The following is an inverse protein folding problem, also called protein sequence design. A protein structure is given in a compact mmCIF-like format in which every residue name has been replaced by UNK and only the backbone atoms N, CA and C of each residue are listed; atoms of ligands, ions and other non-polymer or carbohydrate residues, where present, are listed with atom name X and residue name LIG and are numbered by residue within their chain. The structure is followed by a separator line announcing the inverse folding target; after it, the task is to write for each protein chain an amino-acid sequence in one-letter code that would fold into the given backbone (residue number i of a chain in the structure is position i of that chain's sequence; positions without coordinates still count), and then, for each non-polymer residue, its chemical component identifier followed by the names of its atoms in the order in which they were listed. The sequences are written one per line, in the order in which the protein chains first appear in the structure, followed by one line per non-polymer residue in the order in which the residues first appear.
data_IF_263812980165
#
_entry.id   IF_263812980165
#
_cell.length_a   1.000
_cell.length_b   1.000
_cell.length_c   1.000
_cell.angle_alpha   90.00
_cell.angle_beta   90.00
_cell.angle_gamma   90.00
#
_symmetry.space_group_name_H-M   'P 1'
#
loop_
_entity.id
_entity.type
_entity.pdbx_description
1 polymer ?
#
# COMPACT_ATOMS: atom_id res chain seq x y z
N UNK A 1 -24.09 -28.05 -65.61
CA UNK A 1 -25.18 -28.32 -65.96
C UNK A 1 -25.44 -27.93 -63.92
N UNK A 2 -26.84 -27.22 -63.78
CA UNK A 2 -27.43 -26.11 -63.90
C UNK A 2 -27.93 -25.53 -62.47
N UNK A 3 -27.46 -24.14 -62.59
CA UNK A 3 -28.25 -22.98 -62.12
C UNK A 3 -29.59 -23.19 -62.58
N UNK A 4 -30.39 -23.05 -60.76
CA UNK A 4 -31.64 -21.77 -60.97
C UNK A 4 -31.78 -21.49 -59.94
N UNK A 5 -32.28 -20.18 -59.51
CA UNK A 5 -32.56 -19.20 -58.68
C UNK A 5 -33.90 -18.75 -59.55
N UNK A 6 -34.48 -17.94 -58.80
CA UNK A 6 -35.47 -17.64 -57.61
C UNK A 6 -36.65 -16.74 -57.71
N UNK A 7 -37.83 -16.50 -56.68
CA UNK A 7 -38.41 -15.62 -56.56
C UNK A 7 -39.79 -15.40 -56.76
N UNK A 8 -41.32 -15.17 -56.16
CA UNK A 8 -40.97 -13.58 -55.89
C UNK A 8 -41.77 -13.81 -54.42
N UNK A 9 -41.46 -12.34 -53.58
CA UNK A 9 -42.35 -10.98 -52.62
C UNK A 9 -43.70 -10.99 -51.82
N UNK A 10 -43.26 -10.88 -50.97
CA UNK A 10 -44.17 -10.12 -50.50
C UNK A 10 -43.37 -9.27 -49.51
N UNK A 11 -43.88 -7.99 -49.02
CA UNK A 11 -43.22 -7.03 -48.45
C UNK A 11 -44.34 -6.65 -46.89
N UNK A 12 -43.43 -5.83 -45.73
CA UNK A 12 -43.89 -4.82 -45.11
C UNK A 12 -42.84 -4.16 -44.47
N UNK A 13 -43.16 -3.04 -44.59
CA UNK A 13 -42.00 -1.68 -44.65
C UNK A 13 -42.48 -1.17 -42.77
N UNK A 14 -41.21 -0.57 -42.59
CA UNK A 14 -41.81 0.23 -41.30
C UNK A 14 -40.33 1.00 -40.74
N UNK A 15 -39.97 2.58 -40.82
CA UNK A 15 -39.12 3.46 -41.21
C UNK A 15 -38.10 3.76 -39.20
N UNK A 16 -36.90 4.33 -39.68
CA UNK A 16 -36.31 4.51 -38.54
C UNK A 16 -35.26 5.22 -38.71
N UNK A 17 -34.17 6.44 -38.68
CA UNK A 17 -33.55 7.42 -39.29
C UNK A 17 -32.06 6.99 -39.33
N UNK A 18 -31.50 7.79 -40.18
CA UNK A 18 -29.95 7.64 -40.14
C UNK A 18 -29.56 9.12 -39.72
N UNK A 19 -28.07 8.95 -39.37
CA UNK A 19 -27.24 10.30 -39.39
C UNK A 19 -26.61 10.78 -40.50
N UNK A 20 -26.54 11.68 -40.46
CA UNK A 20 -26.26 12.71 -41.19
C UNK A 20 -24.47 12.88 -41.69
N UNK A 21 -23.67 13.41 -42.41
CA UNK A 21 -22.83 13.82 -42.97
C UNK A 21 -22.76 14.98 -43.46
N UNK A 22 -21.81 15.96 -42.99
CA UNK A 22 -21.53 17.02 -43.68
C UNK A 22 -19.99 17.67 -44.05
N UNK A 23 -20.15 18.33 -45.15
CA UNK A 23 -18.98 18.17 -46.39
C UNK A 23 -18.56 19.55 -45.86
N UNK A 24 -16.84 19.74 -46.56
CA UNK A 24 -15.92 20.35 -46.32
C UNK A 24 -14.82 20.55 -47.95
N UNK A 25 -15.53 21.99 -48.44
CA UNK A 25 -14.28 22.41 -49.23
C UNK A 25 -14.69 23.80 -49.13
N UNK A 26 -13.17 24.81 -49.51
CA UNK A 26 -12.26 24.82 -49.94
C UNK A 26 -11.48 26.04 -50.44
N UNK A 27 -10.40 26.26 -50.11
CA UNK A 27 -9.68 27.22 -51.02
C UNK A 27 -8.17 27.64 -50.55
N UNK A 28 -7.33 27.62 -51.24
CA UNK A 28 -5.98 28.24 -50.55
C UNK A 28 -5.61 30.25 -51.04
N UNK A 29 -4.31 30.19 -51.48
CA UNK A 29 -2.64 29.92 -50.60
C UNK A 29 -2.38 31.48 -50.78
N UNK A 30 -1.06 31.43 -49.90
CA UNK A 30 -0.05 32.47 -50.08
C UNK A 30 1.43 31.85 -49.05
N UNK A 31 2.54 32.81 -50.15
CA UNK A 31 4.11 31.71 -50.20
C UNK A 31 4.85 31.65 -49.40
N UNK A 32 5.63 31.17 -49.49
CA UNK A 32 7.41 30.93 -49.22
C UNK A 32 7.65 31.63 -49.15
N UNK A 33 9.12 31.47 -48.09
CA UNK A 33 10.65 32.05 -48.24
C UNK A 33 11.20 30.65 -47.39
N UNK A 34 12.34 30.35 -47.65
CA UNK A 34 13.66 29.64 -47.26
C UNK A 34 14.67 30.09 -46.95
N UNK A 35 15.60 29.24 -46.38
CA UNK A 35 16.38 29.32 -45.23
C UNK A 35 18.05 29.45 -45.48
N UNK A 36 18.73 30.50 -44.39
CA UNK A 36 20.24 30.20 -44.79
C UNK A 36 21.13 30.75 -43.02
N UNK A 37 22.40 30.24 -43.49
CA UNK A 37 23.10 29.43 -42.13
C UNK A 37 24.05 29.20 -41.51
N UNK A 38 24.86 29.01 -40.88
CA UNK A 38 25.38 29.33 -39.10
C UNK A 38 26.52 29.99 -39.23
N UNK A 39 27.27 30.63 -38.66
CA UNK A 39 28.58 31.31 -37.98
C UNK A 39 29.18 30.86 -37.10
N UNK A 40 30.69 30.28 -36.97
CA UNK A 40 31.46 29.33 -36.35
C UNK A 40 32.31 30.60 -36.00
N UNK A 41 32.91 31.03 -34.41
CA UNK A 41 34.26 30.86 -34.40
C UNK A 41 34.51 30.55 -32.60
N UNK A 42 36.25 30.16 -32.98
CA UNK A 42 36.70 29.75 -31.96
C UNK A 42 37.55 30.56 -31.07
N UNK A 43 38.58 30.28 -30.20
CA UNK A 43 38.44 29.93 -29.01
C UNK A 43 39.63 31.04 -28.11
N UNK A 44 39.82 30.69 -26.53
CA UNK A 44 40.62 31.34 -25.76
C UNK A 44 40.51 30.63 -24.40
N UNK A 45 41.38 29.18 -24.20
CA UNK A 45 42.66 29.03 -23.28
C UNK A 45 42.50 29.88 -22.58
N UNK A 46 43.02 28.71 -21.43
CA UNK A 46 43.60 28.30 -20.23
C UNK A 46 44.43 29.23 -19.57
N UNK A 47 44.28 29.17 -18.43
CA UNK A 47 45.54 29.26 -17.49
C UNK A 47 45.66 28.37 -15.80
N UNK A 48 46.12 27.57 -15.53
CA UNK A 48 47.05 26.87 -14.28
C UNK A 48 46.99 28.24 -12.91
N UNK A 49 46.21 27.49 -11.70
CA UNK A 49 47.32 27.84 -10.49
C UNK A 49 46.13 27.45 -9.62
N UNK A 50 46.71 26.43 -8.43
CA UNK A 50 47.96 26.21 -7.56
C UNK A 50 47.78 27.72 -6.19
N UNK A 51 47.10 27.40 -5.03
CA UNK A 51 47.18 28.49 -4.14
C UNK A 51 46.11 28.20 -3.09
N UNK A 52 46.69 27.14 -2.02
CA UNK A 52 46.27 26.80 0.01
C UNK A 52 46.37 28.32 0.42
N UNK A 53 45.38 28.27 1.58
CA UNK A 53 45.51 28.58 2.86
C UNK A 53 44.67 28.66 3.67
N UNK A 54 44.74 27.42 4.44
CA UNK A 54 44.52 27.73 5.96
C UNK A 54 44.01 28.26 6.94
N UNK A 55 43.70 27.81 7.74
CA UNK A 55 43.29 28.49 9.39
C UNK A 55 41.91 28.22 9.22
N UNK A 56 41.39 27.60 10.93
CA UNK A 56 42.31 26.98 12.10
C UNK A 56 41.35 25.98 12.73
N UNK A 57 42.37 25.14 13.13
CA UNK A 57 41.96 23.94 14.34
C UNK A 57 42.24 24.57 15.87
N UNK A 58 40.65 24.97 16.66
CA UNK A 58 40.80 24.72 18.14
C UNK A 58 40.18 23.76 18.44
N UNK A 59 41.13 22.65 18.95
CA UNK A 59 40.97 22.28 20.48
C UNK A 59 39.66 21.24 20.82
N UNK A 60 40.30 20.12 21.30
CA UNK A 60 39.18 18.85 21.64
C UNK A 60 39.63 18.77 23.45
N UNK A 61 38.71 18.36 24.05
CA UNK A 61 39.10 17.99 25.06
C UNK A 61 38.67 18.43 26.35
N UNK A 62 37.23 18.31 27.42
CA UNK A 62 37.22 15.97 27.94
C UNK A 62 35.21 15.99 27.81
N UNK A 63 34.75 14.88 27.98
CA UNK A 63 34.80 14.09 28.64
C UNK A 63 34.03 12.79 28.54
N UNK A 64 33.94 11.17 29.01
CA UNK A 64 33.91 10.10 27.99
C UNK A 64 32.31 10.04 27.47
N UNK A 65 32.89 9.17 26.53
CA UNK A 65 31.25 8.34 26.04
C UNK A 65 31.17 7.02 25.41
N UNK A 66 31.26 6.05 25.49
CA UNK A 66 31.29 5.31 24.09
C UNK A 66 30.06 5.52 23.06
N UNK A 67 30.30 6.02 22.06
CA UNK A 67 29.68 6.39 20.81
C UNK A 67 29.77 5.14 19.72
N UNK A 68 28.33 4.48 19.72
CA UNK A 68 28.09 3.20 18.66
C UNK A 68 28.17 4.34 17.28
N UNK A 69 28.99 4.31 16.62
CA UNK A 69 28.98 4.51 14.96
C UNK A 69 27.67 3.59 14.43
N UNK A 70 26.84 4.25 14.37
CA UNK A 70 25.74 3.65 13.36
C UNK A 70 26.00 4.55 12.01
N UNK A 71 26.07 3.57 11.06
CA UNK A 71 26.82 3.66 9.24
C UNK A 71 25.49 3.46 8.72
N UNK A 72 25.06 5.33 8.29
CA UNK A 72 24.02 4.94 7.04
C UNK A 72 24.65 5.02 6.15
N UNK A 73 24.27 3.57 5.64
CA UNK A 73 24.97 3.21 3.96
C UNK A 73 23.46 3.84 3.28
N UNK A 74 24.16 5.00 2.58
CA UNK A 74 23.34 5.95 1.53
C UNK A 74 23.73 5.25 0.37
N UNK A 75 22.92 4.76 -0.69
CA UNK A 75 23.13 4.55 -1.56
C UNK A 75 21.97 5.80 -2.97
N UNK A 76 23.13 6.65 -3.23
CA UNK A 76 21.80 7.16 -4.47
C UNK A 76 21.90 6.54 -5.85
N UNK A 77 20.54 6.24 -6.23
CA UNK A 77 19.88 5.69 -7.49
C UNK A 77 20.32 7.08 -8.19
N UNK A 78 21.00 6.13 -9.36
CA UNK A 78 21.48 7.59 -10.76
C UNK A 78 19.98 7.76 -11.35
N UNK A 79 19.95 8.45 -11.99
CA UNK A 79 18.64 9.36 -12.57
C UNK A 79 18.34 8.53 -13.43
N UNK A 80 17.68 8.04 -14.08
CA UNK A 80 16.85 7.35 -15.54
C UNK A 80 15.99 6.02 -15.26
N UNK A 81 15.77 5.69 -13.86
CA UNK A 81 15.03 3.99 -14.21
C UNK A 81 14.36 3.99 -12.87
N UNK A 82 12.79 3.70 -13.07
CA UNK A 82 11.60 3.56 -11.90
C UNK A 82 12.28 2.98 -10.79
N UNK A 83 12.13 3.20 -9.75
CA UNK A 83 13.09 2.79 -8.54
C UNK A 83 12.21 2.05 -7.75
N UNK A 84 11.18 2.11 -8.24
CA UNK A 84 10.22 0.32 -7.49
C UNK A 84 10.29 -1.13 -8.39
N UNK A 85 10.96 -1.50 -9.73
CA UNK A 85 11.62 -2.21 -10.08
C UNK A 85 12.41 -2.34 -9.09
N UNK A 86 13.37 -2.00 -8.29
CA UNK A 86 14.72 -2.33 -8.50
C UNK A 86 14.44 -2.63 -7.04
N UNK A 87 13.26 -2.73 -6.00
CA UNK A 87 13.05 -2.45 -4.31
C UNK A 87 13.69 -4.57 -4.63
N UNK A 88 13.06 -5.07 -5.16
CA UNK A 88 13.91 -7.09 -5.21
C UNK A 88 14.90 -7.18 -5.88
N UNK A 89 15.76 -6.05 -6.38
CA UNK A 89 16.78 -6.22 -7.51
C UNK A 89 17.89 -6.07 -6.75
N UNK A 90 18.58 -7.30 -6.64
CA UNK A 90 20.02 -7.17 -6.08
C UNK A 90 19.93 -6.97 -4.16
N UNK A 91 18.95 -7.23 -3.60
CA UNK A 91 18.66 -7.04 -2.27
C UNK A 91 19.52 -7.76 -1.30
N UNK A 92 20.60 -6.99 -0.73
CA UNK A 92 21.09 -8.05 0.42
C UNK A 92 20.34 -7.88 1.67
N UNK A 93 19.75 -9.53 1.71
CA UNK A 93 19.03 -9.82 2.89
C UNK A 93 19.65 -10.12 3.74
N UNK A 94 19.12 -9.38 5.09
CA UNK A 94 19.91 -10.28 6.56
C UNK A 94 20.13 -11.83 6.73
N UNK A 95 21.27 -12.22 7.24
CA UNK A 95 21.20 -13.66 7.45
C UNK A 95 19.99 -14.08 8.37
N UNK A 96 19.69 -13.45 8.82
CA UNK A 96 18.39 -13.70 10.20
C UNK A 96 16.99 -13.10 9.87
N UNK A 97 15.70 -13.98 9.81
CA UNK A 97 14.44 -13.50 9.10
C UNK A 97 14.36 -11.89 9.93
N UNK A 98 14.23 -10.88 9.53
CA UNK A 98 14.24 -9.10 10.31
C UNK A 98 12.92 -9.12 10.80
N UNK A 99 12.03 -9.52 10.64
CA UNK A 99 10.92 -9.64 11.79
C UNK A 99 10.83 -10.26 12.90
N UNK A 100 9.83 -9.26 13.72
CA UNK A 100 9.66 -9.71 15.25
C UNK A 100 8.40 -10.49 15.18
N UNK A 101 8.53 -10.99 16.57
CA UNK A 101 6.51 -11.60 16.73
C UNK A 101 5.70 -10.50 16.77
N UNK A 102 5.88 -9.63 16.68
CA UNK A 102 5.14 -8.43 17.28
C UNK A 102 4.81 -7.65 16.03
N UNK A 103 5.78 -7.99 15.15
CA UNK A 103 5.18 -7.47 13.41
C UNK A 103 4.13 -7.69 13.26
N UNK A 104 3.79 -9.61 13.81
CA UNK A 104 2.83 -10.07 13.14
C UNK A 104 1.54 -9.81 13.85
N UNK A 105 1.62 -9.24 15.11
CA UNK A 105 0.10 -9.57 15.68
C UNK A 105 -0.84 -8.10 15.39
N UNK A 106 -1.92 -8.12 15.97
CA UNK A 106 -2.90 -7.59 14.93
C UNK A 106 -4.23 -6.72 16.37
N UNK A 107 -4.48 -5.69 15.69
CA UNK A 107 -5.64 -5.08 16.53
C UNK A 107 -6.84 -5.58 17.24
N UNK A 108 -7.49 -6.35 16.27
CA UNK A 108 -8.44 -7.23 16.07
C UNK A 108 -8.00 -8.80 16.42
N UNK A 109 -7.24 -9.49 17.88
CA UNK A 109 -6.68 -10.26 17.84
C UNK A 109 -8.26 -11.73 18.11
N UNK A 110 -9.37 -11.22 18.14
CA UNK A 110 -10.28 -12.15 18.12
C UNK A 110 -10.44 -13.09 16.94
N UNK A 111 -11.00 -14.01 17.20
CA UNK A 111 -11.17 -14.99 16.00
C UNK A 111 -11.85 -14.29 14.68
N UNK A 112 -11.04 -14.97 13.39
CA UNK A 112 -10.88 -14.87 11.94
C UNK A 112 -11.94 -15.59 11.57
N UNK A 113 -12.59 -16.64 12.19
CA UNK A 113 -13.93 -17.68 11.98
C UNK A 113 -14.86 -16.68 12.33
N UNK A 114 -15.00 -15.88 13.30
CA UNK A 114 -16.07 -15.00 13.91
C UNK A 114 -16.08 -14.26 12.53
N UNK A 115 -15.17 -13.17 12.34
CA UNK A 115 -15.12 -12.15 11.39
C UNK A 115 -15.43 -12.22 10.26
N UNK A 116 -15.28 -13.26 9.71
CA UNK A 116 -15.44 -13.54 8.33
C UNK A 116 -16.58 -14.80 8.25
N UNK A 117 -17.59 -14.92 9.63
CA UNK A 117 -18.54 -15.72 9.95
C UNK A 117 -19.78 -15.19 8.16
N UNK A 118 -19.87 -14.04 8.51
CA UNK A 118 -20.68 -13.19 7.18
C UNK A 118 -20.53 -13.01 5.60
N UNK A 119 -20.62 -13.34 5.14
CA UNK A 119 -20.29 -13.39 3.56
C UNK A 119 -20.18 -12.52 3.37
N UNK A 120 -19.66 -11.71 2.16
CA UNK A 120 -19.37 -10.39 1.61
C UNK A 120 -19.37 -10.67 0.09
N UNK A 121 -20.13 -10.53 -0.43
CA UNK A 121 -20.25 -10.41 -1.91
C UNK A 121 -20.31 -8.58 -1.86
N UNK A 122 -18.78 -8.57 -2.35
CA UNK A 122 -18.11 -7.23 -2.58
C UNK A 122 -16.90 -7.14 -3.28
N UNK A 123 -15.80 -6.47 -4.43
CA UNK A 123 -14.81 -6.27 -3.95
C UNK A 123 -14.21 -5.61 -3.30
N UNK A 124 -12.89 -5.99 -2.98
CA UNK A 124 -12.17 -5.07 -1.75
C UNK A 124 -11.05 -4.69 -2.51
N UNK A 125 -10.97 -4.15 -4.06
CA UNK A 125 -10.20 -3.46 -4.37
C UNK A 125 -11.06 -2.60 -5.78
N UNK A 126 -10.76 -1.68 -5.94
CA UNK A 126 -11.34 -0.62 -6.77
C UNK A 126 -11.20 -1.61 -8.43
N UNK A 127 -12.12 -1.01 -9.61
CA UNK A 127 -12.23 -1.39 -10.80
C UNK A 127 -10.88 -0.81 -11.83
N UNK A 128 -9.82 -0.05 -11.46
CA UNK A 128 -8.13 -0.11 -11.88
C UNK A 128 -7.79 -1.30 -11.81
N UNK A 129 -7.83 -1.38 -10.26
CA UNK A 129 -6.90 -2.73 -9.83
C UNK A 129 -7.70 -3.40 -10.09
N UNK A 130 -8.94 -3.73 -10.70
CA UNK A 130 -9.23 -4.90 -11.27
C UNK A 130 -8.92 -5.53 -12.24
N UNK A 131 -8.80 -4.14 -13.26
CA UNK A 131 -8.45 -4.16 -14.84
C UNK A 131 -6.73 -4.59 -14.56
N UNK A 132 -6.20 -4.11 -13.98
CA UNK A 132 -4.44 -4.52 -14.33
C UNK A 132 -4.53 -5.91 -13.51
N UNK A 133 -5.11 -6.28 -12.68
CA UNK A 133 -4.66 -7.85 -12.20
C UNK A 133 -5.16 -8.72 -13.10
N UNK A 134 -6.09 -8.50 -13.25
CA UNK A 134 -6.87 -9.41 -14.69
C UNK A 134 -6.02 -9.12 -15.54
N UNK A 135 -5.37 -8.09 -16.19
CA UNK A 135 -4.66 -8.24 -17.59
C UNK A 135 -2.94 -8.51 -17.24
N UNK A 136 -2.88 -8.21 -15.77
CA UNK A 136 -1.40 -9.00 -15.14
C UNK A 136 -2.12 -10.62 -15.65
N UNK A 137 -2.95 -11.30 -14.69
CA UNK A 137 -3.56 -12.99 -14.95
C UNK A 137 -3.60 -12.90 -16.55
N UNK A 138 -3.80 -12.68 -17.54
CA UNK A 138 -4.23 -12.89 -18.59
C UNK A 138 -2.58 -13.14 -19.37
N UNK A 139 -1.56 -12.54 -19.31
CA UNK A 139 -0.13 -13.18 -19.59
C UNK A 139 0.62 -14.11 -18.44
N UNK A 140 0.56 -13.57 -17.36
CA UNK A 140 1.51 -14.65 -16.41
C UNK A 140 0.36 -16.09 -15.97
N UNK A 141 -0.87 -16.26 -16.18
CA UNK A 141 -1.50 -17.74 -16.32
C UNK A 141 -1.28 -18.74 -17.34
N UNK A 142 -1.42 -19.82 -17.17
CA UNK A 142 -1.13 -20.34 -18.44
C UNK A 142 -2.11 -20.18 -19.28
N UNK A 143 -2.22 -20.42 -20.36
CA UNK A 143 -3.55 -20.49 -20.85
C UNK A 143 -4.83 -21.42 -20.86
N UNK A 144 -5.69 -20.66 -21.08
CA UNK A 144 -7.04 -21.65 -20.67
C UNK A 144 -7.15 -22.84 -21.46
N UNK A 145 -7.95 -23.79 -20.22
CA UNK A 145 -7.94 -25.15 -20.72
C UNK A 145 -6.25 -25.81 -21.14
N UNK A 146 -5.64 -25.60 -20.56
CA UNK A 146 -3.95 -26.36 -20.57
C UNK A 146 -4.33 -27.06 -19.41
N UNK A 147 -4.23 -28.85 -20.38
CA UNK A 147 -3.94 -29.96 -20.07
C UNK A 147 -3.27 -30.01 -18.82
N UNK A 148 -3.65 -30.64 -17.87
CA UNK A 148 -2.74 -31.10 -16.68
C UNK A 148 -2.14 -30.32 -15.31
N UNK A 149 -2.51 -28.70 -15.63
CA UNK A 149 -2.62 -27.39 -14.94
C UNK A 149 -3.80 -27.44 -13.85
N UNK A 150 -2.63 -27.39 -12.74
CA UNK A 150 -3.85 -27.48 -11.30
C UNK A 150 -3.13 -25.73 -10.57
N UNK A 151 -4.41 -25.22 -10.56
CA UNK A 151 -4.19 -23.75 -9.49
C UNK A 151 -4.79 -23.76 -8.30
N UNK A 152 -3.99 -23.13 -7.20
CA UNK A 152 -4.66 -22.63 -6.45
C UNK A 152 -4.74 -21.66 -5.70
N UNK A 153 -5.78 -21.04 -5.69
CA UNK A 153 -6.45 -19.58 -5.61
C UNK A 153 -6.10 -19.56 -4.12
N UNK A 154 -5.53 -19.10 -3.55
CA UNK A 154 -5.11 -19.02 -2.15
C UNK A 154 -5.12 -18.15 -0.60
N UNK A 155 -6.37 -17.46 -0.16
CA UNK A 155 -7.17 -17.16 0.41
C UNK A 155 -8.46 -16.26 -0.37
N UNK A 156 -8.75 -17.49 -1.36
CA UNK A 156 -10.02 -17.00 -1.83
C UNK A 156 -11.37 -16.90 -1.23
N UNK A 157 -12.07 -16.04 -2.23
CA UNK A 157 -13.93 -15.48 -1.51
C UNK A 157 -14.56 -15.85 -2.89
N UNK A 158 -15.32 -15.08 -2.97
CA UNK A 158 -16.57 -15.00 -4.16
C UNK A 158 -16.04 -14.20 -5.45
N UNK A 159 -14.75 -14.20 -5.68
CA UNK A 159 -14.41 -13.53 -7.07
C UNK A 159 -12.52 -13.52 -6.82
N UNK A 160 -11.77 -14.68 -7.92
CA UNK A 160 -10.33 -14.07 -8.01
C UNK A 160 -9.87 -13.37 -9.01
N UNK A 161 -10.69 -12.61 -10.08
CA UNK A 161 -9.98 -11.63 -10.77
C UNK A 161 -9.75 -11.92 -12.25
N UNK A 162 -9.87 -13.52 -12.31
CA UNK A 162 -9.18 -13.84 -12.97
C UNK A 162 -10.20 -13.43 -14.64
N UNK A 163 -9.30 -13.81 -15.70
CA UNK A 163 -9.31 -13.20 -17.13
C UNK A 163 -11.20 -13.92 -17.39
N UNK A 164 -11.85 -13.36 -17.84
CA UNK A 164 -13.55 -13.16 -18.02
C UNK A 164 -13.20 -14.64 -19.56
N UNK A 165 -13.99 -15.79 -18.43
CA UNK A 165 -13.97 -17.20 -19.18
C UNK A 165 -12.82 -17.83 -18.87
N UNK A 166 -11.88 -17.62 -18.39
CA UNK A 166 -10.96 -18.41 -17.56
C UNK A 166 -11.38 -19.35 -17.03
N UNK A 167 -10.28 -20.83 -17.61
CA UNK A 167 -11.00 -22.10 -17.16
C UNK A 167 -9.99 -23.32 -17.11
N UNK A 168 -9.29 -24.32 -15.73
CA UNK A 168 -9.09 -25.05 -16.31
C UNK A 168 -9.68 -26.39 -15.38
N UNK A 169 -9.12 -27.37 -15.91
CA UNK A 169 -9.53 -28.49 -15.32
C UNK A 169 -9.85 -28.96 -13.69
N UNK A 170 -8.66 -27.92 -13.04
CA UNK A 170 -8.36 -27.96 -11.52
C UNK A 170 -8.05 -26.20 -11.01
N UNK A 171 -9.04 -25.57 -10.50
CA UNK A 171 -8.94 -24.15 -9.75
C UNK A 171 -9.36 -24.96 -8.34
N UNK A 172 -8.53 -24.66 -7.45
CA UNK A 172 -9.04 -24.95 -6.09
C UNK A 172 -8.60 -23.50 -5.36
N UNK A 173 -10.07 -23.36 -4.78
CA UNK A 173 -9.98 -21.98 -3.60
C UNK A 173 -10.13 -22.44 -2.43
N UNK A 174 -9.50 -21.92 -1.74
CA UNK A 174 -9.28 -22.22 -0.41
C UNK A 174 -9.47 -20.66 0.55
N UNK A 175 -10.58 -20.39 1.33
CA UNK A 175 -11.03 -19.59 1.81
C UNK A 175 -11.51 -19.40 3.15
N UNK A 176 -11.81 -18.45 3.95
CA UNK A 176 -12.52 -18.50 5.24
C UNK A 176 -14.14 -18.21 5.31
N UNK A 177 -14.54 -18.46 4.23
CA UNK A 177 -15.86 -18.43 4.02
C UNK A 177 -16.56 -19.56 2.70
N UNK A 178 -16.97 -20.04 3.64
CA UNK A 178 -17.65 -21.13 2.67
C UNK A 178 -18.99 -20.88 1.42
N UNK A 179 -19.49 -19.59 1.48
CA UNK A 179 -20.63 -18.85 0.70
C UNK A 179 -19.90 -18.17 -0.31
N UNK A 180 -18.66 -17.74 0.59
CA UNK A 180 -18.00 -16.78 -0.69
C UNK A 180 -17.72 -17.81 -1.76
N UNK A 181 -17.32 -19.02 -1.23
CA UNK A 181 -15.68 -20.33 -2.66
C UNK A 181 -16.99 -20.59 -2.91
N UNK A 182 -18.53 -21.12 -2.92
CA UNK A 182 -19.70 -21.29 -3.53
C UNK A 182 -20.14 -20.38 -4.74
N UNK A 183 -19.35 -19.39 -4.64
CA UNK A 183 -20.06 -18.44 -5.20
C UNK A 183 -19.45 -18.30 -6.23
N UNK A 184 -18.02 -18.18 -6.30
CA UNK A 184 -16.57 -18.17 -7.10
C UNK A 184 -16.33 -18.88 -8.47
N UNK A 185 -17.61 -18.85 -9.58
CA UNK A 185 -17.34 -19.38 -11.27
C UNK A 185 -16.15 -19.60 -11.53
N UNK A 186 -15.19 -19.29 -11.21
CA UNK A 186 -13.71 -19.96 -11.66
C UNK A 186 -13.42 -20.96 -10.83
N UNK A 187 -13.76 -21.40 -10.08
CA UNK A 187 -13.83 -22.56 -8.79
C UNK A 187 -13.83 -23.74 -9.28
N UNK A 188 -13.54 -24.62 -9.49
CA UNK A 188 -13.80 -26.28 -9.77
C UNK A 188 -13.89 -27.01 -8.27
N UNK A 189 -13.33 -26.50 -7.22
CA UNK A 189 -13.72 -27.18 -6.01
C UNK A 189 -13.07 -26.49 -4.86
N UNK A 190 -13.07 -25.98 -3.68
CA UNK A 190 -13.01 -25.38 -2.52
C UNK A 190 -12.71 -26.11 -0.91
N UNK A 191 -11.51 -25.22 -0.51
CA UNK A 191 -11.22 -25.36 0.84
C UNK A 191 -11.53 -24.48 1.85
N UNK A 192 -12.32 -25.09 2.98
CA UNK A 192 -12.31 -23.61 4.10
C UNK A 192 -11.55 -24.01 5.13
N UNK A 193 -10.43 -22.99 5.08
CA UNK A 193 -9.41 -23.18 6.18
C UNK A 193 -8.64 -21.63 6.62
N UNK A 194 -8.49 -21.89 8.04
CA UNK A 194 -8.25 -20.46 8.52
C UNK A 194 -6.64 -20.48 8.77
N UNK A 195 -6.11 -20.16 7.48
CA UNK A 195 -4.07 -20.37 7.76
C UNK A 195 -3.59 -19.64 9.22
N UNK A 196 -3.71 -19.03 9.99
CA UNK A 196 -4.19 -18.15 11.54
C UNK A 196 -3.76 -19.53 12.17
N UNK A 197 -4.64 -20.23 12.17
CA UNK A 197 -4.74 -21.47 13.19
C UNK A 197 -3.81 -22.73 12.67
N UNK A 198 -4.25 -23.22 11.43
CA UNK A 198 -3.23 -24.23 10.71
C UNK A 198 -3.24 -23.95 9.89
N UNK A 199 -1.49 -23.43 9.58
CA UNK A 199 -1.04 -23.17 8.47
C UNK A 199 -0.73 -24.66 7.50
N UNK A 200 -0.69 -25.88 8.16
CA UNK A 200 -0.80 -26.70 7.07
C UNK A 200 -1.39 -26.92 6.06
N UNK A 201 -1.18 -26.77 4.63
CA UNK A 201 -1.96 -27.10 3.46
C UNK A 201 -2.63 -28.19 3.12
N UNK A 202 -3.95 -28.50 2.77
CA UNK A 202 -3.98 -29.82 3.00
C UNK A 202 -3.98 -30.56 1.35
N UNK A 203 -2.75 -30.35 0.68
CA UNK A 203 -2.47 -30.76 -0.21
C UNK A 203 -1.48 -31.81 -0.14
N UNK A 204 -0.92 -32.80 -1.11
CA UNK A 204 -0.01 -33.22 -1.43
C UNK A 204 1.05 -32.67 -2.25
N UNK A 205 2.47 -32.90 -1.84
CA UNK A 205 3.82 -31.99 -2.38
C UNK A 205 3.46 -32.12 -3.83
N UNK A 206 4.15 -30.74 -4.98
CA UNK A 206 3.76 -30.96 -6.16
C UNK A 206 2.91 -31.06 -6.61
N UNK A 207 1.30 -30.29 -6.54
CA UNK A 207 0.32 -30.55 -6.38
C UNK A 207 -0.02 -29.57 -7.51
N UNK A 208 0.53 -28.62 -7.04
CA UNK A 208 -0.11 -27.01 -7.90
C UNK A 208 0.82 -26.24 -9.37
N UNK A 209 0.89 -26.42 -10.45
CA UNK A 209 1.36 -25.32 -10.84
C UNK A 209 1.65 -23.78 -10.77
N UNK A 210 0.41 -23.69 -10.29
CA UNK A 210 0.24 -21.71 -10.22
C UNK A 210 -0.46 -21.79 -8.27
N UNK A 211 -0.11 -21.10 -8.01
CA UNK A 211 -0.93 -20.37 -6.24
C UNK A 211 -0.97 -18.63 -6.36
N UNK A 212 -2.39 -18.11 -6.48
CA UNK A 212 -2.51 -17.03 -6.78
C UNK A 212 -2.95 -16.93 -5.20
N UNK A 213 -2.44 -14.91 -5.13
CA UNK A 213 -2.80 -15.00 -3.62
C UNK A 213 -3.53 -13.23 -4.31
N UNK A 214 -4.70 -13.12 -3.84
CA UNK A 214 -5.43 -11.66 -4.13
C UNK A 214 -5.43 -10.92 -2.84
N UNK A 215 -4.92 -9.97 -2.24
CA UNK A 215 -5.40 -8.92 -1.75
C UNK A 215 -5.34 -9.14 0.36
N UNK A 216 -4.84 -10.32 0.05
CA UNK A 216 -4.89 -11.06 1.44
C UNK A 216 -3.57 -11.85 2.38
N UNK A 217 -2.16 -11.48 1.59
CA UNK A 217 -1.27 -11.53 2.29
C UNK A 217 -0.96 -10.90 3.93
N UNK A 218 -1.81 -9.75 3.65
CA UNK A 218 -1.31 -8.70 4.78
C UNK A 218 -2.23 -9.16 6.13
N UNK A 219 -2.90 -10.21 6.04
CA UNK A 219 -3.91 -11.14 7.15
C UNK A 219 -2.72 -12.19 7.90
N UNK A 220 -2.05 -12.64 7.20
CA UNK A 220 -1.15 -13.83 7.78
C UNK A 220 0.09 -13.69 8.38
N UNK A 221 -0.46 -14.28 10.13
CA UNK A 221 0.35 -14.30 11.35
C UNK A 221 1.38 -14.89 11.29
N UNK A 222 1.37 -15.64 10.47
CA UNK A 222 2.07 -17.18 10.43
C UNK A 222 3.04 -17.19 8.89
N UNK A 223 3.41 -15.89 8.14
CA UNK A 223 3.68 -15.93 7.00
C UNK A 223 4.64 -17.02 6.30
N UNK A 224 5.96 -17.24 6.75
CA UNK A 224 6.89 -18.27 7.05
C UNK A 224 6.28 -19.28 6.73
N UNK A 225 5.41 -20.00 7.86
CA UNK A 225 4.80 -21.46 7.63
C UNK A 225 4.33 -21.26 6.51
N UNK A 226 3.22 -20.29 6.40
CA UNK A 226 2.28 -20.59 4.64
C UNK A 226 3.21 -20.59 3.86
N UNK A 227 4.24 -20.23 3.69
CA UNK A 227 5.40 -19.89 2.46
C UNK A 227 6.19 -21.00 2.21
N UNK A 228 6.48 -21.54 3.54
CA UNK A 228 7.08 -22.83 3.49
C UNK A 228 5.83 -24.38 2.77
N UNK A 229 4.98 -24.42 3.05
CA UNK A 229 3.50 -25.02 2.46
C UNK A 229 3.67 -24.60 1.35
N UNK A 230 3.01 -23.49 0.73
CA UNK A 230 2.84 -22.86 -0.65
C UNK A 230 4.29 -23.51 -0.96
N UNK A 231 5.58 -23.26 -1.06
CA UNK A 231 7.08 -23.72 -1.37
C UNK A 231 6.44 -25.56 -1.92
N UNK A 232 6.34 -26.27 -0.95
CA UNK A 232 6.06 -27.66 -0.71
C UNK A 232 4.98 -28.32 -1.57
N UNK A 233 3.76 -27.34 -1.96
CA UNK A 233 2.91 -28.27 -2.67
C UNK A 233 3.08 -27.57 -4.49
N UNK A 234 4.34 -26.66 -4.18
CA UNK A 234 4.33 -26.30 -5.76
C UNK A 234 4.58 -26.83 -6.52
N UNK A 235 4.30 -27.65 -7.10
CA UNK A 235 5.40 -28.96 -8.45
C UNK A 235 7.14 -27.27 -9.08
N UNK A 236 8.24 -28.48 -9.28
CA UNK A 236 9.16 -27.77 -9.90
C UNK A 236 8.83 -26.90 -10.55
N UNK A 237 9.21 -25.15 -10.31
CA UNK A 237 9.19 -24.42 -11.34
C UNK A 237 7.93 -23.96 -11.35
N UNK A 238 7.00 -24.28 -10.94
CA UNK A 238 5.51 -23.55 -10.74
C UNK A 238 6.08 -22.37 -9.92
N UNK A 239 5.03 -21.41 -9.90
CA UNK A 239 4.66 -19.99 -10.16
C UNK A 239 3.55 -19.54 -8.51
N UNK A 240 4.14 -18.65 -7.98
CA UNK A 240 3.44 -18.31 -7.25
C UNK A 240 3.18 -16.64 -6.94
N UNK A 241 2.14 -16.31 -7.65
CA UNK A 241 1.32 -14.65 -7.78
C UNK A 241 1.22 -14.21 -6.39
N UNK A 242 1.62 -13.28 -6.02
CA UNK A 242 1.11 -12.40 -4.82
C UNK A 242 0.67 -11.33 -4.99
N UNK A 243 -0.69 -10.85 -4.81
CA UNK A 243 -1.05 -9.24 -5.43
C UNK A 243 -1.66 -8.87 -3.96
N UNK A 244 -1.20 -7.61 -3.71
CA UNK A 244 -1.62 -6.91 -2.10
C UNK A 244 -2.12 -5.34 -2.50
N UNK A 245 -2.92 -4.70 -2.05
CA UNK A 245 -3.23 -2.90 -2.08
C UNK A 245 -3.42 -2.68 -0.78
N UNK A 246 -3.43 -1.50 -0.65
CA UNK A 246 -3.21 -0.17 0.53
C UNK A 246 -4.57 -0.37 1.07
N UNK A 247 -5.79 -1.19 0.58
CA UNK A 247 -7.13 -1.16 0.70
C UNK A 247 -6.96 -2.66 1.88
N UNK A 248 -7.38 -2.17 2.78
CA UNK A 248 -7.95 -3.76 4.18
C UNK A 248 -8.30 -3.20 4.78
N UNK A 249 -9.17 -4.45 5.78
CA UNK A 249 -9.40 -4.59 6.93
C UNK A 249 -8.01 -3.99 8.00
N UNK A 250 -8.13 -2.52 8.13
CA UNK A 250 -7.03 -2.48 8.89
C UNK A 250 -6.81 -3.06 10.32
N UNK A 251 -7.97 -3.09 11.12
CA UNK A 251 -8.19 -3.77 12.23
C UNK A 251 -7.49 -5.26 12.30
N UNK A 252 -7.70 -5.95 11.21
CA UNK A 252 -7.48 -7.10 11.20
C UNK A 252 -6.02 -7.74 10.86
N UNK A 253 -5.27 -6.67 9.90
CA UNK A 253 -4.04 -6.65 9.04
C UNK A 253 -3.15 -6.36 10.02
N UNK A 254 -1.85 -7.42 10.22
CA UNK A 254 -0.64 -7.49 10.67
C UNK A 254 0.06 -6.29 11.03
N UNK A 255 0.61 -5.98 12.36
CA UNK A 255 1.02 -4.07 12.81
C UNK A 255 2.23 -3.88 11.62
N UNK A 256 3.12 -4.78 11.02
CA UNK A 256 4.03 -4.38 9.96
C UNK A 256 3.37 -3.73 8.82
N UNK A 257 2.92 -4.42 8.28
CA UNK A 257 1.58 -3.85 7.29
C UNK A 257 0.51 -2.48 7.36
N UNK A 258 0.01 -2.56 8.35
CA UNK A 258 -0.31 -0.79 8.75
C UNK A 258 0.56 0.32 9.36
N UNK A 259 1.61 -0.59 9.82
CA UNK A 259 2.98 0.76 9.77
C UNK A 259 3.99 0.92 8.77
N UNK A 260 3.79 0.57 7.29
CA UNK A 260 4.79 0.69 6.57
C UNK A 260 3.86 1.02 5.12
N UNK A 261 4.57 1.46 4.35
CA UNK A 261 3.92 1.91 2.97
C UNK A 261 4.57 0.81 1.48
N UNK A 262 3.88 1.03 0.40
CA UNK A 262 3.66 0.19 -0.75
C UNK A 262 5.02 -0.82 -0.71
N UNK A 263 6.17 0.21 -1.31
CA UNK A 263 7.73 0.02 -1.35
C UNK A 263 8.13 -1.02 -0.55
N UNK A 264 7.59 -0.93 0.68
CA UNK A 264 7.95 -2.01 1.91
C UNK A 264 7.34 -2.91 2.20
N UNK A 265 5.87 -3.02 1.75
CA UNK A 265 5.06 -4.09 1.64
C UNK A 265 5.63 -5.40 -0.03
N UNK A 266 6.44 -4.40 -0.70
CA UNK A 266 6.95 -5.33 -1.58
C UNK A 266 8.71 -6.18 -1.08
N UNK A 267 8.79 -5.28 -0.49
CA UNK A 267 10.11 -5.96 0.56
C UNK A 267 9.62 -7.03 1.68
N UNK A 268 8.52 -7.08 1.97
CA UNK A 268 8.26 -7.36 3.24
C UNK A 268 7.79 -8.92 2.52
N UNK A 269 6.76 -8.95 1.67
CA UNK A 269 6.41 -10.31 0.94
C UNK A 269 7.59 -11.09 0.20
N UNK A 270 8.71 -9.97 -0.45
CA UNK A 270 9.65 -10.37 -1.04
C UNK A 270 10.50 -11.26 0.27
N UNK A 271 10.78 -10.45 1.42
CA UNK A 271 11.82 -11.37 2.62
C UNK A 271 10.79 -12.65 2.79
N UNK A 272 9.31 -13.26 2.93
CA UNK A 272 8.63 -14.24 2.86
C UNK A 272 8.88 -15.22 1.90
N UNK A 273 8.84 -15.01 0.86
CA UNK A 273 9.72 -15.99 -0.20
C UNK A 273 11.25 -16.40 -0.14
N UNK A 274 12.06 -15.09 0.60
CA UNK A 274 13.47 -15.69 1.16
C UNK A 274 13.84 -16.76 1.99
N UNK A 275 13.14 -16.01 2.90
CA UNK A 275 13.31 -16.61 4.31
C UNK A 275 12.57 -18.01 4.34
N UNK A 276 11.26 -18.10 4.14
CA UNK A 276 10.67 -19.44 3.43
C UNK A 276 11.23 -20.57 2.42
N UNK A 277 12.51 -20.29 1.86
CA UNK A 277 13.09 -21.31 1.25
C UNK A 277 12.65 -21.09 -0.27
N UNK A 278 13.47 -22.22 -0.76
CA UNK A 278 13.39 -22.97 -2.25
C UNK A 278 12.54 -21.97 -3.11
N UNK A 279 12.41 -21.12 -2.94
CA UNK A 279 12.06 -19.94 -5.05
C UNK A 279 13.11 -18.99 -4.92
N UNK A 280 13.05 -18.88 -6.47
CA UNK A 280 13.89 -18.23 -7.10
C UNK A 280 13.96 -16.43 -6.78
N UNK A 281 14.49 -15.76 -6.63
CA UNK A 281 14.67 -14.20 -6.02
C UNK A 281 13.02 -13.61 -7.09
N UNK A 282 12.08 -13.39 -6.01
CA UNK A 282 11.28 -12.70 -6.27
C UNK A 282 11.37 -11.21 -7.00
N UNK A 283 9.83 -11.37 -8.36
CA UNK A 283 10.31 -10.58 -9.47
C UNK A 283 9.25 -9.37 -8.79
N UNK A 284 9.42 -8.05 -8.75
CA UNK A 284 8.00 -7.61 -8.54
C UNK A 284 8.00 -6.88 -10.03
N UNK A 285 6.84 -7.49 -10.80
CA UNK A 285 6.20 -7.11 -12.30
C UNK A 285 5.42 -5.89 -11.94
N UNK A 286 4.69 -5.58 -11.48
CA UNK A 286 3.90 -3.72 -11.69
C UNK A 286 3.78 -3.76 -9.70
N UNK A 287 3.75 -2.16 -9.89
CA UNK A 287 2.95 -1.45 -8.76
C UNK A 287 2.40 -0.83 -9.78
N UNK A 288 0.94 -0.87 -9.65
CA UNK A 288 0.02 -0.15 -10.50
C UNK A 288 -0.68 1.07 -9.33
N UNK A 289 -0.55 2.38 -9.12
CA UNK A 289 -0.77 3.46 -8.60
C UNK A 289 0.57 4.27 -8.00
N UNK A 290 1.68 3.47 -8.48
CA UNK A 290 2.79 4.15 -8.09
C UNK A 290 3.84 4.31 -9.33
N UNK A 291 2.83 5.18 -10.30
CA UNK A 291 3.49 5.72 -11.34
C UNK A 291 4.34 6.48 -10.80
N UNK A 292 5.46 6.73 -10.90
CA UNK A 292 6.83 7.70 -10.41
C UNK A 292 6.77 8.40 -11.74
N UNK A 293 5.24 9.26 -12.46
CA UNK A 293 5.76 10.91 -13.03
C UNK A 293 6.23 11.63 -12.30
N UNK A 294 7.52 11.69 -12.82
CA UNK A 294 8.60 12.43 -12.03
C UNK A 294 8.90 12.50 -10.70
N UNK A 295 10.08 13.07 -10.23
CA UNK A 295 10.32 13.33 -8.62
C UNK A 295 9.09 14.19 -8.49
N UNK A 296 8.25 13.58 -7.71
CA UNK A 296 7.12 14.65 -6.84
C UNK A 296 8.10 15.68 -6.29
N UNK A 297 8.11 16.40 -6.18
CA UNK A 297 7.97 17.99 -5.18
C UNK A 297 8.19 17.55 -4.29
N UNK A 298 9.33 16.85 -3.40
CA UNK A 298 9.07 16.20 -2.40
C UNK A 298 8.66 17.26 -1.00
N UNK A 299 7.68 17.24 -0.53
CA UNK A 299 7.08 17.66 0.45
C UNK A 299 7.85 18.03 1.76
N UNK A 300 8.08 18.95 2.30
CA UNK A 300 8.34 18.72 3.80
C UNK A 300 7.05 19.39 4.34
N UNK A 301 6.58 17.76 5.12
CA UNK A 301 5.21 18.18 5.63
C UNK A 301 5.60 18.34 7.14
N UNK A 302 4.78 19.02 7.82
CA UNK A 302 4.82 19.16 9.65
C UNK A 302 3.33 19.48 9.89
N UNK A 303 2.57 18.41 11.14
CA UNK A 303 1.49 18.52 11.44
C UNK A 303 1.62 18.71 12.80
N UNK A 304 0.99 19.54 13.30
CA UNK A 304 1.08 19.58 14.76
C UNK A 304 -0.38 19.11 15.27
N UNK A 305 -0.08 18.45 15.66
CA UNK A 305 -1.03 17.22 16.59
C UNK A 305 -1.31 17.75 18.00
N UNK A 306 -2.41 18.10 18.95
CA UNK A 306 -2.69 17.72 20.10
C UNK A 306 -3.46 17.36 20.57
N UNK A 307 -3.31 16.24 21.17
CA UNK A 307 -3.67 15.01 22.30
C UNK A 307 -4.69 15.38 23.36
N UNK A 308 -5.94 15.60 23.56
CA UNK A 308 -6.40 15.80 24.76
C UNK A 308 -6.71 14.77 25.78
N UNK A 309 -5.47 14.55 26.62
CA UNK A 309 -6.03 13.30 27.10
C UNK A 309 -6.80 13.79 28.01
N UNK A 310 -7.68 12.78 28.26
CA UNK A 310 -9.10 13.24 29.73
C UNK A 310 -9.13 11.36 29.94
N UNK A 311 -8.91 11.71 31.57
CA UNK A 311 -8.78 10.59 33.19
C UNK A 311 -9.59 10.77 33.54
N UNK A 312 -11.07 11.24 33.09
CA UNK A 312 -12.27 11.95 34.10
C UNK A 312 -12.65 10.77 34.97
N UNK A 313 -12.83 9.66 34.56
CA UNK A 313 -13.63 8.17 35.32
C UNK A 313 -12.27 7.23 35.33
N UNK A 314 -10.72 7.87 36.12
CA UNK A 314 -10.12 7.01 35.65
C UNK A 314 -9.85 7.36 37.60
N UNK A 315 -9.80 6.11 38.49
CA UNK A 315 -9.43 6.11 39.87
C UNK A 315 -7.43 6.19 40.17
N UNK A 316 -7.06 6.16 39.14
CA UNK A 316 -5.11 6.29 39.63
C UNK A 316 -4.97 6.49 38.30
N UNK A 317 -3.93 7.74 38.55
CA UNK A 317 -3.18 7.99 37.36
C UNK A 317 -2.67 7.24 36.01
N UNK A 318 -2.95 7.53 35.04
CA UNK A 318 -3.08 6.69 33.68
C UNK A 318 -1.06 7.65 32.95
N UNK A 319 -0.22 6.66 32.68
CA UNK A 319 1.03 7.13 32.48
C UNK A 319 1.31 6.69 31.21
N UNK A 320 1.41 7.17 30.14
CA UNK A 320 2.58 6.44 28.89
C UNK A 320 3.70 7.06 28.08
N UNK A 321 4.47 6.19 27.87
CA UNK A 321 5.66 6.56 27.08
C UNK A 321 5.66 6.15 25.54
N UNK A 322 6.58 6.65 24.95
CA UNK A 322 6.97 6.13 23.69
C UNK A 322 5.52 5.88 22.42
N UNK A 323 4.91 6.84 22.95
CA UNK A 323 3.54 6.76 22.06
C UNK A 323 4.02 7.56 20.60
N UNK A 324 3.62 6.87 19.22
CA UNK A 324 3.38 7.15 17.89
C UNK A 324 2.42 7.78 17.38
N UNK A 325 2.34 8.48 16.47
CA UNK A 325 1.70 8.95 15.64
C UNK A 325 1.89 8.97 14.09
N UNK A 326 0.75 8.73 13.41
CA UNK A 326 0.88 8.88 11.89
C UNK A 326 -0.40 9.41 11.35
N UNK A 327 0.10 10.82 10.37
CA UNK A 327 -1.12 11.27 9.73
C UNK A 327 -1.32 9.90 8.57
N UNK A 328 -2.61 10.42 7.64
CA UNK A 328 -2.46 9.47 6.71
C UNK A 328 -3.45 10.68 5.95
N UNK A 329 -3.38 9.85 4.48
CA UNK A 329 -4.51 10.32 3.39
C UNK A 329 -4.79 9.21 2.87
N UNK A 330 -6.46 8.67 2.71
CA UNK A 330 -6.13 7.56 1.57
C UNK A 330 -5.29 6.27 1.99
N UNK A 331 -5.05 6.04 3.47
CA UNK A 331 -3.85 5.11 3.42
C UNK A 331 -2.64 5.39 3.24
N UNK A 332 -2.31 6.87 2.92
CA UNK A 332 -0.89 6.73 2.47
C UNK A 332 -0.19 7.73 3.80
N UNK A 333 1.14 7.37 4.84
CA UNK A 333 1.21 8.32 5.19
C UNK A 333 2.33 9.18 4.88
N UNK A 334 1.58 10.30 5.39
CA UNK A 334 2.09 11.89 4.84
C UNK A 334 3.14 12.81 6.02
N UNK A 335 3.22 11.94 7.24
CA UNK A 335 4.05 12.63 8.42
C UNK A 335 4.12 11.37 9.61
N UNK A 336 4.94 11.33 10.39
CA UNK A 336 4.98 10.39 11.26
C UNK A 336 5.67 11.29 12.84
N UNK A 337 5.42 10.74 14.05
CA UNK A 337 6.00 11.63 15.07
C UNK A 337 5.67 10.45 16.21
N UNK A 338 6.29 11.28 17.20
CA UNK A 338 6.20 10.44 18.66
C UNK A 338 6.09 11.73 19.71
N UNK A 339 4.95 10.88 20.67
CA UNK A 339 4.20 11.32 21.83
C UNK A 339 5.70 11.26 22.77
N UNK A 340 5.83 12.81 23.79
CA UNK A 340 6.83 12.58 24.62
C UNK A 340 5.95 11.95 25.74
N UNK A 341 6.70 11.34 27.17
CA UNK A 341 6.34 10.78 27.87
C UNK A 341 5.39 11.70 28.85
N UNK A 342 4.29 11.66 29.40
CA UNK A 342 3.08 12.10 30.03
C UNK A 342 2.40 11.36 30.53
N UNK A 343 1.77 12.05 31.88
CA UNK A 343 0.35 11.46 33.01
C UNK A 343 -0.40 12.11 33.17
N UNK A 344 -1.95 11.65 33.30
CA UNK A 344 -2.88 11.93 33.57
C UNK A 344 -3.40 11.67 34.59
N UNK A 345 -3.20 12.62 36.10
CA UNK A 345 -4.12 12.25 37.31
C UNK A 345 -5.65 11.97 36.92
N UNK A 346 -5.58 11.13 37.79
CA UNK A 346 -6.98 10.13 38.34
C UNK A 346 -7.90 11.74 38.35
N UNK A 347 -9.23 11.47 37.41
CA UNK A 347 -10.15 12.95 37.49
C UNK A 347 -9.83 13.68 36.49
N UNK A 348 -8.38 14.11 36.18
CA UNK A 348 -7.85 15.05 35.56
C UNK A 348 -7.98 15.22 34.00
N UNK A 349 -7.30 15.69 33.27
CA UNK A 349 -6.98 16.05 32.42
C UNK A 349 -5.81 16.81 31.50
N UNK A 350 -5.03 16.43 30.64
CA UNK A 350 -4.25 17.12 29.95
C UNK A 350 -3.83 17.41 28.23
N UNK A 351 -3.76 18.57 27.87
CA UNK A 351 -3.08 18.43 26.47
C UNK A 351 -2.01 18.04 26.41
N UNK A 352 -1.62 17.28 25.21
CA UNK A 352 -0.12 16.44 24.90
C UNK A 352 0.01 16.87 23.49
N UNK A 353 0.95 17.79 23.31
CA UNK A 353 1.59 18.62 21.68
C UNK A 353 2.37 17.12 20.99
N UNK A 354 2.09 16.66 19.87
CA UNK A 354 3.07 15.63 19.17
C UNK A 354 3.36 16.23 17.77
N UNK A 355 4.47 16.53 17.57
CA UNK A 355 4.81 17.19 16.15
C UNK A 355 5.20 15.49 15.41
N UNK A 356 4.37 15.66 14.25
CA UNK A 356 4.36 15.27 13.63
C UNK A 356 5.25 15.22 12.22
N UNK A 357 6.43 14.99 11.33
CA UNK A 357 6.85 15.36 10.45
C UNK A 357 7.34 14.08 9.33
N UNK A 358 7.54 15.24 8.28
CA UNK A 358 8.23 14.22 7.15
C UNK A 358 8.73 15.15 6.22
N UNK A 359 10.19 14.72 5.76
CA UNK A 359 11.09 15.35 4.80
C UNK A 359 10.99 14.15 3.69
N UNK A 360 10.69 14.81 2.53
CA UNK A 360 11.11 13.68 1.00
C UNK A 360 9.89 13.00 0.68
N UNK A 361 8.26 12.98 1.56
CA UNK A 361 7.26 12.65 1.36
C UNK A 361 7.10 12.40 -0.06
N UNK A 362 7.14 11.63 -0.78
CA UNK A 362 6.70 11.69 -2.66
C UNK A 362 5.60 10.48 -2.53
N UNK A 363 4.15 11.78 -2.60
CA UNK A 363 2.88 11.30 -2.77
C UNK A 363 2.73 10.66 -4.29
N UNK A 364 2.06 9.41 -4.45
CA UNK A 364 2.09 9.79 -5.94
C UNK A 364 0.90 10.34 -6.89
N UNK A 365 1.19 10.61 -7.98
CA UNK A 365 0.27 11.82 -9.10
C UNK A 365 -1.61 12.09 -8.93
N UNK A 366 -1.92 10.88 -8.53
CA UNK A 366 -3.16 10.45 -8.06
C UNK A 366 -3.52 10.75 -6.73
N UNK A 367 -3.12 10.71 -5.99
CA UNK A 367 -2.96 10.91 -4.48
C UNK A 367 -2.86 12.56 -4.26
N UNK A 368 -1.83 12.98 -5.08
CA UNK A 368 -1.80 14.81 -4.99
C UNK A 368 -2.98 15.40 -5.79
N UNK A 369 -2.92 14.77 -6.88
CA UNK A 369 -4.03 15.55 -7.97
C UNK A 369 -5.63 15.39 -6.98
N UNK A 370 -6.13 14.26 -6.09
CA UNK A 370 -7.03 14.28 -5.57
C UNK A 370 -6.78 15.06 -4.08
N UNK A 371 -6.01 15.02 -3.74
CA UNK A 371 -5.78 16.21 -2.31
C UNK A 371 -6.01 17.35 -2.78
N UNK A 372 -5.27 18.21 -4.24
CA UNK A 372 -5.47 19.04 -4.63
C UNK A 372 -6.46 19.42 -5.11
N UNK A 373 -7.96 18.20 -5.38
CA UNK A 373 -9.00 18.42 -6.06
C UNK A 373 -9.76 18.59 -5.10
N UNK A 374 -9.79 18.16 -4.02
CA UNK A 374 -9.89 18.10 -2.70
C UNK A 374 -10.51 19.66 -2.06
N UNK A 375 -9.05 19.85 -1.74
CA UNK A 375 -8.48 21.31 -1.52
C UNK A 375 -9.24 22.36 -2.41
N UNK A 376 -9.54 22.34 -3.76
CA UNK A 376 -10.43 22.95 -4.53
C UNK A 376 -11.58 23.04 -4.53
N UNK A 377 -12.28 22.09 -4.00
CA UNK A 377 -13.58 21.77 -4.33
C UNK A 377 -14.15 22.36 -2.76
N UNK A 378 -13.50 21.83 -1.62
CA UNK A 378 -14.43 22.06 -0.27
C UNK A 378 -13.24 23.27 0.63
N UNK A 379 -12.01 23.64 0.09
CA UNK A 379 -11.11 24.65 0.71
C UNK A 379 -10.29 23.39 1.82
N UNK A 380 -10.58 22.33 2.23
CA UNK A 380 -10.32 21.55 3.17
C UNK A 380 -10.02 20.13 2.49
N UNK A 381 -9.07 19.42 3.34
CA UNK A 381 -8.80 18.03 2.94
C UNK A 381 -8.71 16.85 4.24
N UNK A 382 -9.43 16.10 4.13
CA UNK A 382 -10.10 14.53 5.14
C UNK A 382 -8.73 14.20 5.51
N UNK A 383 -8.07 13.90 6.48
CA UNK A 383 -6.91 13.10 6.32
C UNK A 383 -7.34 12.52 8.16
N UNK A 384 -6.55 10.76 8.05
CA UNK A 384 -6.70 10.33 9.40
C UNK A 384 -5.25 10.31 10.01
N UNK A 385 -6.13 10.90 11.24
CA UNK A 385 -4.16 10.57 12.66
C UNK A 385 -4.63 9.08 13.65
N UNK A 386 -3.27 8.70 13.17
CA UNK A 386 -3.56 7.40 14.05
C UNK A 386 -2.51 7.58 15.28
N UNK A 387 -3.00 7.50 16.19
CA UNK A 387 -2.03 7.02 17.30
C UNK A 387 -1.77 6.21 18.60
N UNK A 388 -1.23 5.53 18.52
CA UNK A 388 -0.81 4.45 19.53
C UNK A 388 0.28 5.20 20.88
N UNK A 389 -0.46 4.44 21.74
CA UNK A 389 0.19 4.80 23.43
C UNK A 389 -0.03 3.83 24.38
N UNK A 390 1.38 3.79 24.69
CA UNK A 390 2.12 2.84 25.81
C UNK A 390 2.01 2.76 26.76
N UNK A 391 1.68 2.03 27.91
CA UNK A 391 1.59 2.39 29.39
C UNK A 391 3.51 1.93 30.13
N UNK A 392 3.19 2.95 31.04
CA UNK A 392 4.50 2.99 31.67
C UNK A 392 5.28 2.39 32.50
N UNK A 393 4.50 1.29 33.08
CA UNK A 393 4.31 -0.05 33.67
C UNK A 393 4.52 -1.34 33.10
N UNK A 394 3.77 -1.65 31.29
CA UNK A 394 3.58 -2.72 30.54
C UNK A 394 5.20 -3.00 30.30
N UNK A 395 6.16 -3.56 30.89
CA UNK A 395 7.05 -4.19 30.58
C UNK A 395 7.34 -5.89 29.60
N UNK A 396 6.00 -6.27 29.83
CA UNK A 396 5.52 -7.59 29.12
C UNK A 396 4.52 -7.44 28.15
N UNK A 397 4.47 -6.90 27.47
CA UNK A 397 3.69 -6.77 25.69
C UNK A 397 2.09 -6.79 25.69
N UNK A 398 2.04 -5.96 26.91
CA UNK A 398 0.51 -5.41 26.61
C UNK A 398 0.26 -4.35 25.83
N UNK A 399 -1.57 -4.58 24.71
CA UNK A 399 -1.71 -4.08 24.11
C UNK A 399 -1.84 -2.29 24.08
N UNK A 400 -1.15 -1.71 23.23
CA UNK A 400 -1.35 -0.53 22.99
C UNK A 400 -2.86 0.39 23.27
N UNK A 401 -2.96 1.54 23.55
CA UNK A 401 -4.00 2.00 23.57
C UNK A 401 -4.11 2.74 21.96
N UNK A 402 -4.77 2.59 21.18
CA UNK A 402 -5.20 2.87 20.20
C UNK A 402 -5.86 4.16 19.67
N UNK A 403 -5.69 4.99 18.85
CA UNK A 403 -6.89 6.25 18.53
C UNK A 403 -6.67 6.24 17.07
N UNK A 404 -7.78 6.30 16.76
CA UNK A 404 -8.07 6.59 15.43
C UNK A 404 -8.92 8.04 14.93
N UNK A 405 -8.82 9.07 14.17
CA UNK A 405 -9.55 10.34 13.72
C UNK A 405 -9.56 10.70 12.42
N UNK A 406 -10.87 10.90 11.77
CA UNK A 406 -10.70 11.82 10.65
C UNK A 406 -11.13 13.25 11.60
N UNK A 407 -10.14 13.98 10.44
CA UNK A 407 -9.68 14.96 10.86
C UNK A 407 -9.88 16.11 9.57
N UNK A 408 -10.20 17.74 8.90
CA UNK A 408 -10.52 18.33 8.11
C UNK A 408 -9.62 19.37 8.32
N UNK A 409 -8.38 19.84 7.44
CA UNK A 409 -7.57 20.71 7.12
C UNK A 409 -8.30 21.79 6.97
N UNK A 410 -8.15 22.91 7.56
CA UNK A 410 -8.49 23.89 7.50
C UNK A 410 -9.30 24.88 8.77
N UNK A 411 -9.84 24.08 9.97
CA UNK A 411 -10.41 24.82 11.19
C UNK A 411 -9.31 25.80 11.79
N UNK A 412 -10.07 26.68 12.02
CA UNK A 412 -9.13 27.96 12.81
C UNK A 412 -9.07 27.58 14.53
N UNK A 413 -8.02 27.87 15.52
CA UNK A 413 -8.64 27.55 16.37
C UNK A 413 -9.95 27.22 17.02
N UNK A 414 -10.45 25.85 17.22
CA UNK A 414 -11.75 25.03 17.56
C UNK A 414 -11.20 25.21 19.44
N UNK A 415 -12.91 25.98 19.67
CA UNK A 415 -12.52 25.65 21.22
C UNK A 415 -13.00 23.95 21.39
N UNK A 416 -12.53 23.74 22.87
CA UNK A 416 -12.37 22.45 23.36
C UNK A 416 -14.34 21.56 23.05
N UNK A 417 -15.24 22.30 23.07
CA UNK A 417 -16.46 21.99 22.53
C UNK A 417 -16.53 21.12 21.52
N UNK A 418 -15.67 21.70 20.21
CA UNK A 418 -16.18 21.37 18.70
C UNK A 418 -14.74 19.98 18.86
N UNK A 419 -14.57 19.30 20.15
CA UNK A 419 -13.65 18.37 19.52
C UNK A 419 -14.26 17.02 18.57
N UNK A 420 -12.77 16.77 17.68
CA UNK A 420 -13.49 15.77 16.70
C UNK A 420 -13.84 14.02 17.55
N UNK A 421 -14.71 13.59 17.88
CA UNK A 421 -14.62 12.27 18.69
C UNK A 421 -13.72 11.54 17.54
N UNK A 422 -12.29 11.34 18.55
CA UNK A 422 -11.36 9.81 17.62
C UNK A 422 -12.29 8.66 18.17
N UNK A 423 -12.00 7.60 17.87
CA UNK A 423 -12.41 6.40 17.84
C UNK A 423 -11.36 5.85 18.61
N UNK A 424 -11.45 5.28 19.89
CA UNK A 424 -9.79 4.50 20.94
C UNK A 424 -10.72 3.25 21.19
N UNK A 425 -9.60 2.35 21.21
CA UNK A 425 -9.66 1.53 20.74
C UNK A 425 -8.59 0.47 21.85
N UNK A 426 -9.36 0.77 23.56
CA UNK A 426 -8.88 0.01 24.41
C UNK A 426 -9.84 0.87 25.42
N UNK A 427 -10.01 0.84 27.24
CA UNK A 427 -11.27 1.30 27.71
C UNK A 427 -11.52 2.69 28.66
N UNK A 428 -10.75 3.61 27.98
CA UNK A 428 -10.64 4.90 28.28
C UNK A 428 -11.20 5.80 26.80
N UNK A 429 -12.21 6.91 27.77
CA UNK A 429 -12.82 7.73 26.48
C UNK A 429 -11.86 9.29 26.40
N UNK A 430 -10.80 9.32 25.53
CA UNK A 430 -10.24 10.10 24.70
C UNK A 430 -10.79 11.00 23.87
N UNK A 431 -10.47 12.27 23.55
CA UNK A 431 -10.83 13.65 23.05
C UNK A 431 -10.00 13.96 22.23
N UNK A 432 -9.96 14.57 21.50
CA UNK A 432 -8.74 15.31 20.96
C UNK A 432 -9.20 16.26 19.72
N UNK A 433 -8.61 17.82 20.09
CA UNK A 433 -8.49 18.70 19.14
C UNK A 433 -7.46 18.71 17.71
N UNK A 434 -7.72 18.76 17.02
CA UNK A 434 -6.71 18.94 15.77
C UNK A 434 -6.69 20.50 15.07
N UNK A 435 -5.70 21.25 15.16
CA UNK A 435 -5.44 22.19 14.56
C UNK A 435 -4.39 22.37 13.72
N UNK A 436 -4.41 22.10 12.20
CA UNK A 436 -3.34 21.95 11.80
C UNK A 436 -2.90 23.52 11.18
N UNK A 437 -1.36 23.67 11.47
CA UNK A 437 -0.51 25.12 11.09
C UNK A 437 0.02 24.83 9.88
N UNK A 438 -0.40 24.81 8.72
CA UNK A 438 0.20 24.50 7.60
C UNK A 438 1.11 25.85 6.68
N UNK A 439 2.41 25.32 6.57
CA UNK A 439 3.18 25.82 5.26
C UNK A 439 3.68 27.08 5.57
N UNK A 440 4.24 27.88 6.24
CA UNK A 440 5.91 29.11 5.70
C UNK A 440 6.47 28.38 4.65
N UNK A 441 5.99 29.04 3.12
CA UNK A 441 6.93 28.71 2.21
C UNK A 441 7.96 30.11 2.66
#
# INVERSE_FOLDING_TARGET
MATLAPRPRLLLALRGPQPRRFSACAAAPCARRAPVPPQAARPRRVFLGLGATVIDQVARMASGGTSSRSFVAGARPRQGVSPVEQILKNVEWPDEFPFKPEDFSRFDESSDSQFYSVPRFVTHIDDEAIRVLTEYYSEFLPPSNTPGVAILDMCSSWVSHYPPGYKQEKIVGMGMNEDELKRNSVLTEYVVQDLNVNPKLPFEDNSFDVITNVVSVDYLTKPIDVFKEMRRILKPAGLAIMSFSNRCFWTKAISIWTSTGDADHAWIVGAYFHYAGGFEPPQLTGIQGLDTAAPAASLTTVFNITLHASNKRGRVAACYRHGEAAVRYAGFILAWGRTRTFSVGAGGSRDVPVVAWADGVGLPKLVRDRVAAERRASGTVELEVVVKLFAEGDDYGAEPTWMWCKVATGGGRAEPSDATPCLVFRSRVWASDFAPNWMLV
#
